data_IF_234487889286
#
_entry.id   IF_234487889286
#
_cell.length_a   1.000
_cell.length_b   1.000
_cell.length_c   1.000
_cell.angle_alpha   90.00
_cell.angle_beta   90.00
_cell.angle_gamma   90.00
#
_symmetry.space_group_name_H-M   'P 1'
#
loop_
_entity.id
_entity.type
_entity.pdbx_description
1 polymer ?
#
# COMPACT_ATOMS: atom_id res chain seq x y z
N UNK A 1 -53.24 6.93 -46.96
CA UNK A 1 -53.92 6.89 -45.66
C UNK A 1 -52.68 6.64 -44.90
N UNK A 2 -52.65 7.96 -43.97
CA UNK A 2 -51.56 8.57 -42.60
C UNK A 2 -51.55 6.98 -41.81
N UNK A 3 -50.43 6.94 -41.78
CA UNK A 3 -49.75 5.82 -40.23
C UNK A 3 -48.63 6.75 -39.29
N UNK A 4 -49.09 6.76 -38.44
CA UNK A 4 -48.52 7.82 -37.12
C UNK A 4 -47.53 7.99 -36.68
N UNK A 5 -47.04 8.81 -36.22
CA UNK A 5 -45.62 9.20 -35.73
C UNK A 5 -45.64 8.40 -34.53
N UNK A 6 -44.43 7.80 -34.35
CA UNK A 6 -43.85 7.80 -33.06
C UNK A 6 -42.18 8.39 -32.95
N UNK A 7 -42.25 9.74 -32.20
CA UNK A 7 -41.18 10.80 -32.09
C UNK A 7 -40.98 9.93 -30.63
N UNK A 8 -39.54 9.27 -30.96
CA UNK A 8 -38.99 9.06 -29.71
C UNK A 8 -38.10 10.07 -29.18
N UNK A 9 -38.52 10.88 -28.14
CA UNK A 9 -37.76 11.68 -27.38
C UNK A 9 -36.97 11.79 -26.86
N UNK A 10 -36.06 11.69 -27.35
CA UNK A 10 -34.34 11.87 -26.96
C UNK A 10 -34.03 12.50 -26.39
N UNK A 11 -34.56 12.68 -25.19
CA UNK A 11 -34.24 14.41 -24.70
C UNK A 11 -34.69 14.03 -23.26
N UNK A 12 -34.36 12.88 -22.21
CA UNK A 12 -34.13 12.78 -20.81
C UNK A 12 -33.24 12.56 -19.91
N UNK A 13 -31.93 11.97 -20.55
CA UNK A 13 -31.15 11.32 -19.52
C UNK A 13 -29.65 12.13 -19.84
N UNK A 14 -29.51 13.49 -19.80
CA UNK A 14 -27.73 13.83 -20.06
C UNK A 14 -27.53 13.35 -18.53
N UNK A 15 -27.10 12.76 -18.67
CA UNK A 15 -26.13 12.23 -17.01
C UNK A 15 -24.94 13.37 -16.71
N UNK A 16 -25.09 14.00 -15.69
CA UNK A 16 -24.08 14.65 -15.33
C UNK A 16 -23.43 14.41 -14.43
N UNK A 17 -22.11 13.36 -15.55
CA UNK A 17 -20.82 12.99 -14.98
C UNK A 17 -19.77 13.91 -14.77
N UNK A 18 -20.44 15.05 -13.30
CA UNK A 18 -19.37 15.46 -12.84
C UNK A 18 -17.98 14.33 -11.94
N UNK A 19 -17.19 13.89 -12.89
CA UNK A 19 -16.11 13.08 -12.77
C UNK A 19 -15.07 14.27 -12.62
N UNK A 20 -14.97 15.08 -11.67
CA UNK A 20 -13.67 15.93 -11.50
C UNK A 20 -12.77 14.93 -11.99
N UNK A 21 -12.23 14.18 -12.90
CA UNK A 21 -10.98 13.66 -12.46
C UNK A 21 -10.18 14.01 -12.77
N UNK A 22 -9.11 14.49 -11.24
CA UNK A 22 -8.08 13.99 -10.79
C UNK A 22 -7.50 13.28 -11.92
N UNK A 23 -7.23 13.32 -13.01
CA UNK A 23 -6.66 12.57 -13.97
C UNK A 23 -5.40 11.62 -13.24
N UNK A 24 -5.09 10.90 -12.23
CA UNK A 24 -4.21 10.11 -11.55
C UNK A 24 -3.97 9.05 -12.90
N UNK A 25 -2.87 8.93 -13.39
CA UNK A 25 -2.51 8.26 -14.50
C UNK A 25 -2.32 6.52 -14.03
N UNK A 26 -3.07 5.99 -14.89
CA UNK A 26 -3.17 4.21 -14.44
C UNK A 26 -1.70 3.55 -14.84
N UNK A 27 -1.07 3.46 -13.29
CA UNK A 27 0.42 2.97 -12.88
C UNK A 27 0.40 1.52 -12.70
N UNK A 28 -0.32 0.97 -12.76
CA UNK A 28 -0.98 -0.54 -12.57
C UNK A 28 0.51 -1.15 -13.63
N UNK A 29 0.24 -1.05 -14.46
CA UNK A 29 0.71 -2.00 -16.07
C UNK A 29 2.81 -1.93 -15.80
N UNK A 30 3.60 -0.82 -15.19
CA UNK A 30 4.57 -0.57 -14.74
C UNK A 30 4.50 -1.01 -13.78
N UNK A 31 3.99 -1.45 -12.60
CA UNK A 31 4.30 -1.96 -11.53
C UNK A 31 4.00 -3.55 -11.33
N UNK A 32 3.29 -3.99 -12.09
CA UNK A 32 3.33 -5.28 -12.74
C UNK A 32 4.34 -5.64 -13.15
N UNK A 33 4.42 -4.73 -14.34
CA UNK A 33 6.41 -5.15 -14.79
C UNK A 33 7.13 -5.10 -14.24
N UNK A 34 7.31 -4.38 -13.07
CA UNK A 34 8.02 -4.60 -11.95
C UNK A 34 8.54 -5.91 -11.02
N UNK A 35 7.28 -5.79 -10.51
CA UNK A 35 7.03 -6.81 -9.23
C UNK A 35 6.90 -8.14 -10.02
N UNK A 36 6.71 -8.26 -11.60
CA UNK A 36 6.57 -9.77 -12.63
C UNK A 36 8.21 -9.60 -12.57
N UNK A 37 9.01 -8.87 -13.02
CA UNK A 37 10.65 -9.21 -13.36
C UNK A 37 11.33 -10.69 -13.07
N UNK A 38 11.66 -11.04 -13.89
CA UNK A 38 12.16 -12.65 -13.10
C UNK A 38 13.93 -12.29 -12.45
N UNK A 39 13.96 -11.63 -11.64
CA UNK A 39 15.20 -11.12 -11.24
C UNK A 39 15.66 -11.83 -9.47
N UNK A 40 15.33 -12.75 -9.75
CA UNK A 40 15.33 -13.76 -8.51
C UNK A 40 14.71 -12.66 -6.84
N UNK A 41 14.49 -11.61 -6.89
CA UNK A 41 14.18 -11.10 -5.97
C UNK A 41 13.13 -11.66 -4.88
N UNK A 42 13.39 -11.82 -3.58
CA UNK A 42 12.18 -12.29 -3.16
C UNK A 42 11.23 -10.91 -3.25
N UNK A 43 9.68 -10.58 -2.91
CA UNK A 43 8.62 -10.32 -2.93
C UNK A 43 8.76 -8.84 -2.12
N UNK A 44 9.31 -9.16 -1.20
CA UNK A 44 10.07 -7.90 0.30
C UNK A 44 10.94 -6.89 -0.19
N UNK A 45 11.33 -7.19 -1.32
CA UNK A 45 12.62 -6.41 -1.91
C UNK A 45 12.79 -5.98 -2.68
N UNK A 46 11.44 -6.41 -3.65
CA UNK A 46 11.38 -6.83 -5.06
C UNK A 46 11.26 -4.90 -5.86
N UNK A 47 10.71 -4.31 -4.46
CA UNK A 47 10.79 -2.57 -5.11
C UNK A 47 11.89 -2.09 -4.75
N UNK A 48 12.96 -2.56 -4.24
CA UNK A 48 14.42 -1.83 -4.63
C UNK A 48 14.94 -1.47 -2.97
N UNK A 49 15.94 -0.30 -3.33
CA UNK A 49 16.50 0.18 -2.59
C UNK A 49 15.73 0.20 -1.35
N UNK A 50 14.58 0.66 -0.94
CA UNK A 50 14.05 1.33 0.37
C UNK A 50 13.47 0.53 1.18
N UNK A 51 13.02 -0.52 -0.33
CA UNK A 51 12.55 -1.83 0.68
C UNK A 51 13.61 -2.40 1.65
N UNK A 52 14.54 -2.95 1.11
CA UNK A 52 16.23 -3.24 1.78
C UNK A 52 16.61 -2.17 3.39
N UNK A 53 16.72 -0.77 2.89
CA UNK A 53 16.56 -0.11 3.69
C UNK A 53 15.81 -0.52 4.98
N UNK A 54 14.08 -0.08 4.88
CA UNK A 54 12.87 -0.30 5.48
C UNK A 54 13.26 -1.41 6.76
N UNK A 55 13.56 -3.12 5.71
CA UNK A 55 13.93 -4.16 5.49
C UNK A 55 14.55 -4.32 7.60
N UNK A 56 16.34 -3.64 6.94
CA UNK A 56 17.54 -3.66 7.55
C UNK A 56 17.09 -2.61 9.07
N UNK A 57 16.47 -1.52 8.64
CA UNK A 57 16.22 -0.88 10.17
C UNK A 57 15.05 -1.57 10.72
N UNK A 58 13.73 -2.03 10.30
CA UNK A 58 12.41 -2.69 11.39
C UNK A 58 13.26 -3.98 11.92
N UNK A 59 14.50 -4.81 11.24
CA UNK A 59 15.08 -5.73 11.45
C UNK A 59 16.24 -5.22 13.47
N UNK A 60 17.11 -4.38 12.80
CA UNK A 60 17.73 -3.91 13.93
C UNK A 60 16.58 -3.26 15.07
N UNK A 61 15.93 -2.54 14.86
CA UNK A 61 14.89 -2.08 15.79
C UNK A 61 14.03 -3.08 16.48
N UNK A 62 13.79 -4.08 16.10
CA UNK A 62 13.30 -5.36 16.47
C UNK A 62 14.11 -6.06 17.70
N UNK A 63 15.33 -6.48 17.00
CA UNK A 63 16.47 -7.22 17.60
C UNK A 63 17.30 -6.18 18.66
N UNK A 64 16.97 -5.16 18.51
CA UNK A 64 17.75 -4.21 19.43
C UNK A 64 16.95 -4.31 20.73
N UNK A 65 15.17 -3.83 20.10
CA UNK A 65 13.99 -3.78 21.02
C UNK A 65 13.75 -5.48 21.71
N UNK A 66 14.39 -6.38 21.58
CA UNK A 66 14.36 -7.93 21.74
C UNK A 66 15.07 -7.73 22.83
N UNK A 67 16.46 -7.82 22.60
CA UNK A 67 17.52 -7.28 23.78
C UNK A 67 17.92 -6.80 25.20
N UNK A 68 16.87 -5.30 24.85
CA UNK A 68 16.68 -4.38 25.70
C UNK A 68 15.43 -4.93 26.41
N UNK A 69 14.86 -5.25 26.04
CA UNK A 69 13.48 -6.29 26.67
C UNK A 69 13.83 -7.09 27.48
N UNK A 70 14.95 -8.34 27.11
CA UNK A 70 15.88 -9.17 28.10
C UNK A 70 16.48 -8.34 28.73
N UNK A 71 16.69 -7.17 28.88
CA UNK A 71 17.95 -6.59 30.01
C UNK A 71 17.15 -6.08 31.18
N UNK A 72 15.89 -5.43 30.45
CA UNK A 72 14.92 -4.89 31.60
C UNK A 72 14.08 -6.06 32.39
N UNK A 73 13.78 -7.08 31.63
CA UNK A 73 13.59 -8.32 32.32
C UNK A 73 14.12 -9.22 33.70
N UNK A 74 15.95 -8.89 32.96
CA UNK A 74 16.87 -9.26 34.02
C UNK A 74 16.83 -8.62 34.86
N UNK A 75 16.87 -7.46 34.78
CA UNK A 75 17.36 -5.90 36.16
C UNK A 75 15.98 -6.31 36.58
N UNK A 76 14.26 -6.45 36.34
CA UNK A 76 12.95 -6.36 37.14
C UNK A 76 13.09 -7.44 37.54
N UNK A 77 13.87 -8.95 37.39
CA UNK A 77 13.86 -9.74 38.06
C UNK A 77 14.74 -10.32 39.49
N UNK A 78 15.38 -8.90 39.63
CA UNK A 78 16.36 -9.06 40.90
C UNK A 78 15.79 -7.51 42.07
N UNK A 79 15.40 -8.22 43.07
CA UNK A 79 15.07 -6.97 44.40
C UNK A 79 16.03 -5.80 44.08
N UNK A 80 15.56 -4.54 43.61
CA UNK A 80 16.36 -3.29 43.86
C UNK A 80 16.37 -2.79 45.37
N UNK A 81 17.87 -2.52 45.74
CA UNK A 81 17.75 -2.11 47.27
C UNK A 81 16.91 -0.69 47.33
N UNK A 82 15.71 -0.56 48.43
CA UNK A 82 15.21 0.94 48.43
C UNK A 82 15.94 1.59 49.46
N UNK A 83 16.29 2.92 48.96
CA UNK A 83 17.02 3.82 49.59
C UNK A 83 16.28 3.43 51.39
#
# INVERSE_FOLDING_TARGET
MRGLMISRSGALLRAFSSSARRSIENRVPEKQKLFQQDNGLPVHLKGGTRDALLYRLTMLLSVGGTCYSLYCLAWASYPHKKE
#
